data_IF_446385992202
#
_entry.id   IF_446385992202
#
_cell.length_a   1.000
_cell.length_b   1.000
_cell.length_c   1.000
_cell.angle_alpha   90.00
_cell.angle_beta   90.00
_cell.angle_gamma   90.00
#
_symmetry.space_group_name_H-M   'P 1'
#
loop_
_entity.id
_entity.type
_entity.pdbx_description
1 polymer ?
#
# COMPACT_ATOMS: atom_id res chain seq x y z
N UNK A 1 16.93 -13.71 -13.30
CA UNK A 1 17.64 -12.17 -12.42
C UNK A 1 15.96 -11.76 -11.75
N UNK A 2 15.08 -11.11 -12.46
CA UNK A 2 14.17 -10.62 -11.56
C UNK A 2 13.41 -11.90 -10.74
N UNK A 3 12.81 -12.64 -11.40
CA UNK A 3 12.15 -14.01 -10.64
C UNK A 3 12.75 -14.61 -9.18
N UNK A 4 14.34 -14.54 -9.38
CA UNK A 4 15.71 -15.06 -8.49
C UNK A 4 15.43 -13.52 -7.55
N UNK A 5 15.70 -12.63 -7.77
CA UNK A 5 15.18 -11.35 -6.57
C UNK A 5 13.74 -11.30 -6.10
N UNK A 6 13.15 -11.57 -6.64
CA UNK A 6 12.03 -11.91 -6.00
C UNK A 6 11.59 -13.14 -5.06
N UNK A 7 12.35 -14.15 -5.58
CA UNK A 7 12.87 -15.08 -4.32
C UNK A 7 13.67 -14.51 -3.59
N UNK A 8 14.74 -14.29 -3.48
CA UNK A 8 15.30 -13.68 -2.48
C UNK A 8 14.77 -12.88 -1.51
N UNK A 9 13.85 -11.89 -1.92
CA UNK A 9 12.93 -10.94 -1.41
C UNK A 9 11.98 -11.40 -0.44
N UNK A 10 11.51 -12.53 -0.86
CA UNK A 10 10.49 -13.75 -0.42
C UNK A 10 11.26 -14.50 0.87
N UNK A 11 12.50 -14.96 0.73
CA UNK A 11 13.08 -15.63 1.39
C UNK A 11 13.49 -14.78 2.72
N UNK A 12 13.98 -13.52 2.45
CA UNK A 12 13.98 -12.28 3.29
C UNK A 12 12.98 -11.91 4.23
N UNK A 13 11.90 -11.89 3.86
CA UNK A 13 10.78 -11.88 4.81
C UNK A 13 10.15 -13.08 5.34
N UNK A 14 10.42 -14.14 5.38
CA UNK A 14 10.48 -15.54 5.91
C UNK A 14 11.11 -15.58 7.06
N UNK A 15 12.28 -15.26 7.00
CA UNK A 15 13.44 -15.14 7.76
C UNK A 15 13.41 -14.24 8.93
N UNK A 16 12.48 -13.23 8.60
CA UNK A 16 12.42 -12.02 9.56
C UNK A 16 11.46 -12.87 11.00
N UNK A 17 9.76 -13.59 10.16
CA UNK A 17 8.94 -14.50 10.98
C UNK A 17 8.40 -14.56 10.40
N UNK A 18 8.56 -16.20 10.07
CA UNK A 18 7.39 -16.79 9.66
C UNK A 18 6.44 -17.60 9.78
N UNK A 19 5.70 -16.97 10.93
CA UNK A 19 4.41 -16.96 11.69
C UNK A 19 3.71 -15.85 11.15
N UNK A 20 4.47 -14.85 11.40
CA UNK A 20 3.49 -13.24 10.79
C UNK A 20 3.09 -13.24 8.94
N UNK A 21 2.04 -13.44 9.20
CA UNK A 21 1.17 -13.00 7.45
C UNK A 21 1.68 -12.05 7.37
N UNK A 22 3.25 -11.66 5.88
CA UNK A 22 3.54 -10.17 5.63
C UNK A 22 2.94 -10.54 4.51
N UNK A 23 2.60 -9.92 3.89
CA UNK A 23 2.06 -9.67 2.20
C UNK A 23 3.22 -8.58 1.54
N UNK A 24 3.91 -9.38 0.40
CA UNK A 24 4.77 -8.61 0.06
C UNK A 24 4.52 -8.08 -1.51
N UNK A 25 4.36 -6.81 -1.67
CA UNK A 25 3.76 -5.64 -2.57
C UNK A 25 4.91 -5.42 -3.37
N UNK A 26 5.11 -6.07 -4.78
CA UNK A 26 5.73 -5.84 -5.68
C UNK A 26 5.57 -4.23 -6.25
N UNK A 27 6.62 -3.43 -6.16
CA UNK A 27 6.18 -2.26 -6.83
C UNK A 27 6.74 -1.81 -7.81
N UNK A 28 5.81 -1.60 -9.06
CA UNK A 28 6.63 -1.50 -10.36
C UNK A 28 6.10 -0.22 -10.82
N UNK A 29 5.88 0.84 -10.49
CA UNK A 29 6.33 2.18 -11.08
C UNK A 29 7.68 2.41 -11.89
N UNK A 30 7.33 3.09 -13.02
CA UNK A 30 8.75 2.92 -14.23
C UNK A 30 9.30 1.69 -14.41
N UNK A 31 8.24 0.22 -14.31
CA UNK A 31 8.51 -0.51 -15.15
C UNK A 31 7.74 -1.26 -16.13
N UNK A 32 8.74 -1.59 -17.40
CA UNK A 32 7.33 -2.70 -18.01
C UNK A 32 6.86 -3.86 -18.07
N UNK A 33 5.59 -3.69 -18.39
CA UNK A 33 4.35 -4.70 -18.29
C UNK A 33 5.30 -6.18 -18.51
N UNK A 34 6.51 -6.99 -19.51
CA UNK A 34 7.42 -7.45 -19.42
C UNK A 34 8.50 -8.32 -18.16
N UNK A 35 8.66 -7.18 -17.72
CA UNK A 35 8.84 -7.19 -16.12
C UNK A 35 8.08 -8.00 -15.30
N UNK A 36 6.48 -6.96 -15.21
CA UNK A 36 6.09 -7.82 -14.53
C UNK A 36 5.90 -8.84 -14.19
N UNK A 37 5.76 -9.44 -15.81
CA UNK A 37 5.39 -11.08 -16.37
C UNK A 37 5.95 -12.17 -16.08
N UNK A 38 7.44 -11.66 -15.67
CA UNK A 38 8.82 -12.65 -15.14
C UNK A 38 8.24 -12.43 -13.53
N UNK A 39 7.52 -11.53 -13.13
CA UNK A 39 7.35 -11.50 -11.41
C UNK A 39 5.53 -12.70 -11.50
N UNK A 40 5.24 -12.44 -12.40
CA UNK A 40 3.84 -12.89 -12.43
C UNK A 40 4.25 -15.04 -12.27
N UNK A 41 4.72 -14.99 -13.21
CA UNK A 41 5.14 -16.17 -14.04
C UNK A 41 6.14 -16.96 -12.57
N UNK A 42 6.52 -16.27 -11.61
CA UNK A 42 7.24 -16.84 -10.33
C UNK A 42 6.13 -16.38 -9.36
N UNK A 43 4.95 -16.52 -9.61
CA UNK A 43 3.68 -16.34 -8.71
C UNK A 43 3.06 -14.80 -7.79
N UNK A 44 3.83 -14.16 -8.28
CA UNK A 44 3.63 -12.53 -7.69
C UNK A 44 2.22 -11.74 -7.86
N UNK A 45 1.13 -11.37 -6.91
CA UNK A 45 0.05 -11.22 -7.42
C UNK A 45 -0.11 -9.78 -7.27
N UNK A 46 0.50 -9.16 -6.24
CA UNK A 46 0.64 -8.04 -5.39
C UNK A 46 1.50 -7.18 -5.80
N UNK A 47 0.24 -6.06 -6.69
CA UNK A 47 1.33 -5.37 -7.01
C UNK A 47 1.36 -3.48 -6.69
N UNK A 48 2.11 -2.92 -6.71
CA UNK A 48 1.96 -1.11 -5.94
C UNK A 48 2.31 -0.33 -7.27
N UNK A 49 1.72 0.26 -7.29
CA UNK A 49 1.60 1.64 -8.50
C UNK A 49 1.29 2.83 -8.33
N UNK A 50 2.37 3.65 -8.40
CA UNK A 50 2.31 5.27 -7.83
C UNK A 50 1.47 6.45 -8.78
N UNK A 51 2.13 6.06 -10.60
CA UNK A 51 1.15 6.87 -11.14
C UNK A 51 -0.22 6.50 -12.26
N UNK A 52 -0.90 6.87 -12.12
CA UNK A 52 -2.62 6.22 -12.39
C UNK A 52 -2.47 5.99 -13.35
N UNK A 53 -1.85 6.68 -14.92
CA UNK A 53 -1.70 6.60 -16.08
C UNK A 53 -0.83 4.95 -16.54
N UNK A 54 -0.08 5.29 -15.83
CA UNK A 54 0.86 3.97 -16.08
C UNK A 54 0.32 2.82 -15.55
N UNK A 55 -0.28 3.05 -14.71
CA UNK A 55 -1.01 1.59 -13.35
C UNK A 55 -2.52 1.43 -14.69
N UNK A 56 -3.22 2.35 -15.32
CA UNK A 56 -4.28 1.78 -15.95
C UNK A 56 -3.70 1.31 -17.47
N UNK A 57 -2.48 1.24 -17.71
CA UNK A 57 -2.44 0.73 -18.82
C UNK A 57 -1.73 -0.66 -18.81
N UNK A 58 -0.66 -0.98 -17.23
CA UNK A 58 -0.51 -2.26 -16.84
C UNK A 58 -2.20 -3.32 -16.87
N UNK A 59 -2.96 -2.47 -15.98
CA UNK A 59 -4.21 -3.23 -15.32
C UNK A 59 -4.45 -4.25 -16.75
N UNK A 60 -4.72 -2.72 -17.68
CA UNK A 60 -5.46 -3.44 -19.06
C UNK A 60 -4.74 -4.32 -19.86
N UNK A 61 -3.43 -4.02 -19.93
CA UNK A 61 -2.42 -5.36 -20.63
C UNK A 61 -2.37 -6.45 -19.77
N UNK A 62 -2.36 -6.77 -18.24
CA UNK A 62 -2.93 -7.71 -17.58
C UNK A 62 -3.88 -8.18 -16.61
N UNK A 63 -5.33 -7.90 -17.91
CA UNK A 63 -6.25 -8.19 -17.47
C UNK A 63 -7.14 -9.90 -17.36
N UNK A 64 -7.65 -10.16 -15.96
CA UNK A 64 -7.57 -11.58 -16.36
C UNK A 64 -6.90 -12.84 -15.76
N UNK A 65 -5.64 -11.93 -15.32
CA UNK A 65 -4.33 -12.68 -14.47
C UNK A 65 -4.58 -12.58 -13.25
N UNK A 66 -5.99 -12.31 -12.44
CA UNK A 66 -5.85 -12.73 -11.05
C UNK A 66 -5.23 -11.58 -10.54
N UNK A 67 -4.69 -10.54 -10.50
CA UNK A 67 -3.80 -10.07 -9.80
C UNK A 67 -3.98 -8.65 -8.74
N UNK A 68 -4.15 -8.67 -8.02
CA UNK A 68 -4.61 -7.42 -6.74
C UNK A 68 -3.64 -6.27 -7.21
N UNK A 69 -4.13 -5.47 -7.01
CA UNK A 69 -3.37 -3.91 -7.85
C UNK A 69 -3.79 -3.06 -6.27
N UNK A 70 -2.41 -2.26 -6.25
CA UNK A 70 -2.45 -1.38 -4.82
C UNK A 70 -1.88 0.52 -5.64
N UNK A 71 -2.96 1.43 -5.02
CA UNK A 71 -2.49 2.69 -5.48
C UNK A 71 -1.77 2.97 -4.47
N UNK A 72 -0.95 3.14 -4.26
CA UNK A 72 0.73 3.78 -3.28
C UNK A 72 1.04 4.99 -3.12
N UNK A 73 0.55 5.73 -4.44
CA UNK A 73 0.88 7.19 -4.58
C UNK A 73 0.41 8.36 -4.70
N UNK A 74 0.22 9.55 -4.19
CA UNK A 74 -0.45 10.46 -3.78
C UNK A 74 -1.64 10.85 -4.78
N UNK A 75 -2.79 11.69 -4.29
CA UNK A 75 -4.15 11.26 -4.61
C UNK A 75 -4.99 12.56 -5.18
N UNK A 76 -4.77 13.08 -6.41
CA UNK A 76 -5.10 14.04 -6.69
C UNK A 76 -6.79 13.68 -7.01
N UNK A 77 -7.36 15.03 -6.74
CA UNK A 77 -9.06 14.54 -6.43
C UNK A 77 -9.66 13.95 -8.13
N UNK A 78 -9.25 15.31 -8.70
CA UNK A 78 -9.75 14.48 -10.37
C UNK A 78 -9.48 13.04 -10.91
N UNK A 79 -8.02 12.29 -9.92
CA UNK A 79 -8.09 11.44 -10.35
C UNK A 79 -8.91 10.40 -9.42
N UNK A 80 -9.69 10.38 -8.36
CA UNK A 80 -10.53 9.15 -7.49
C UNK A 80 -11.08 8.60 -8.16
N UNK A 81 -12.05 9.02 -9.82
CA UNK A 81 -12.89 8.09 -9.86
C UNK A 81 -11.91 6.88 -11.21
N UNK A 82 -10.88 7.14 -11.57
CA UNK A 82 -10.33 6.26 -12.12
C UNK A 82 -9.74 5.41 -10.88
N UNK A 83 -8.77 5.45 -10.15
CA UNK A 83 -8.40 4.98 -9.49
C UNK A 83 -9.70 3.55 -8.37
N UNK A 84 -10.79 4.63 -8.39
CA UNK A 84 -11.99 3.67 -7.68
C UNK A 84 -12.44 2.57 -8.31
N UNK A 85 -11.91 2.71 -10.37
CA UNK A 85 -12.37 1.70 -10.76
C UNK A 85 -11.74 1.01 -11.05
N UNK A 86 -10.56 0.77 -11.10
CA UNK A 86 -9.48 0.28 -11.44
C UNK A 86 -8.80 -0.53 -10.32
N UNK A 87 -8.57 -0.24 -8.76
CA UNK A 87 -7.80 -0.78 -8.04
C UNK A 87 -8.50 -1.81 -6.98
N UNK A 88 -7.50 -2.43 -6.30
CA UNK A 88 -8.55 -3.35 -4.85
C UNK A 88 -7.90 -2.61 -3.54
N UNK A 89 -7.23 -2.13 -3.78
CA UNK A 89 -6.46 -1.19 -2.31
C UNK A 89 -5.82 0.22 -2.96
N UNK A 90 -6.21 0.84 -1.68
CA UNK A 90 -5.57 2.67 -1.82
C UNK A 90 -4.98 2.49 -0.31
N UNK A 91 -3.85 3.15 -0.26
CA UNK A 91 -2.80 3.27 0.84
C UNK A 91 -2.64 4.29 0.85
N UNK A 92 -2.81 5.37 0.09
CA UNK A 92 -2.38 6.99 0.26
C UNK A 92 -3.61 8.01 0.55
N UNK A 93 -4.57 7.40 1.22
CA UNK A 93 -5.90 8.47 1.59
C UNK A 93 -4.99 9.09 2.97
N UNK A 94 -4.88 10.57 2.74
CA UNK A 94 -4.46 11.36 3.56
C UNK A 94 -5.96 11.94 4.34
N UNK A 95 -7.14 12.30 3.98
CA UNK A 95 -8.00 13.12 4.34
C UNK A 95 -9.78 12.46 3.84
N UNK A 96 -10.16 13.08 4.64
CA UNK A 96 -11.52 12.42 4.10
C UNK A 96 -12.51 12.71 3.14
N UNK A 97 -11.68 13.91 2.82
CA UNK A 97 -12.12 14.30 1.41
C UNK A 97 -11.98 13.49 0.08
N UNK A 98 -11.02 12.66 0.07
CA UNK A 98 -10.39 11.52 -1.19
C UNK A 98 -11.35 10.38 -0.75
N UNK A 99 -11.30 9.78 0.55
CA UNK A 99 -12.15 8.64 0.75
C UNK A 99 -13.46 8.78 0.19
N UNK A 100 -14.12 10.04 0.83
CA UNK A 100 -15.46 10.77 0.50
C UNK A 100 -15.72 10.15 -1.45
N UNK A 101 -14.71 10.83 -2.41
CA UNK A 101 -14.54 10.73 -3.57
C UNK A 101 -14.65 9.56 -4.14
N UNK A 102 -13.40 8.56 -3.44
CA UNK A 102 -13.53 7.04 -3.84
C UNK A 102 -14.59 6.29 -3.58
N UNK A 103 -15.28 6.29 -2.44
CA UNK A 103 -17.02 5.62 -2.10
C UNK A 103 -17.47 6.22 -2.61
N UNK A 104 -18.05 7.57 -3.22
CA UNK A 104 -18.96 7.84 -4.45
C UNK A 104 -18.82 7.43 -5.65
N UNK A 105 -17.58 7.06 -6.22
CA UNK A 105 -17.38 6.87 -7.28
C UNK A 105 -17.01 5.20 -7.51
N UNK A 106 -16.94 4.55 -6.42
CA UNK A 106 -16.61 2.87 -6.57
C UNK A 106 -18.12 2.20 -7.36
N UNK A 107 -18.02 1.95 -8.55
CA UNK A 107 -18.71 0.85 -8.97
C UNK A 107 -19.72 -0.26 -8.09
N UNK A 108 -21.38 -0.08 -8.00
CA UNK A 108 -21.57 -1.47 -7.44
C UNK A 108 -21.53 -2.66 -7.09
N UNK A 109 -21.16 -2.87 -8.70
CA UNK A 109 -20.45 -4.54 -8.99
C UNK A 109 -19.57 -4.71 -8.86
N UNK A 110 -18.76 -4.00 -7.96
CA UNK A 110 -17.14 -4.15 -7.44
C UNK A 110 -17.23 -4.50 -5.90
N UNK A 111 -16.24 -5.37 -5.85
CA UNK A 111 -15.99 -5.45 -4.04
C UNK A 111 -15.92 -3.84 -3.42
N UNK A 112 -16.11 -4.03 -2.10
CA UNK A 112 -15.75 -2.61 -1.43
C UNK A 112 -14.17 -2.43 -1.43
N UNK A 113 -13.56 -1.28 -1.80
CA UNK A 113 -12.23 -0.38 -2.47
C UNK A 113 -11.58 -0.87 -0.69
N UNK A 114 -10.99 -1.67 -0.36
CA UNK A 114 -9.82 -1.58 0.71
C UNK A 114 -9.02 -0.76 0.78
N UNK A 115 -8.98 0.49 1.91
CA UNK A 115 -8.22 1.68 2.43
C UNK A 115 -7.36 1.51 3.65
N UNK A 116 -6.32 2.06 3.49
CA UNK A 116 -5.51 2.38 4.41
C UNK A 116 -5.09 3.94 4.04
N UNK A 117 -5.16 4.10 5.94
CA UNK A 117 -5.29 5.66 6.10
C UNK A 117 -3.77 6.28 6.15
N UNK A 118 -3.13 7.07 5.23
CA UNK A 118 -1.93 7.03 5.12
C UNK A 118 -1.40 8.39 6.67
N UNK A 119 -0.70 8.04 7.58
CA UNK A 119 0.08 8.76 9.07
C UNK A 119 1.28 9.11 8.27
N UNK A 120 0.97 10.46 8.89
CA UNK A 120 2.44 11.81 8.58
C UNK A 120 2.97 11.18 10.58
N UNK A 121 3.58 10.17 10.28
CA UNK A 121 3.94 9.55 11.41
C UNK A 121 5.46 10.25 12.21
N UNK A 122 5.97 11.40 11.34
CA UNK A 122 7.13 12.21 11.61
C UNK A 122 6.91 13.67 12.31
N UNK A 123 5.00 13.77 11.63
CA UNK A 123 5.09 15.45 11.68
C UNK A 123 5.76 16.12 10.96
N UNK A 124 6.52 15.94 9.48
CA UNK A 124 6.79 16.52 8.62
C UNK A 124 6.05 17.21 8.33
N UNK A 125 6.34 18.60 8.01
CA UNK A 125 4.95 19.53 6.59
C UNK A 125 4.88 19.18 5.50
N UNK A 126 6.63 18.61 4.77
CA UNK A 126 6.62 18.34 3.69
C UNK A 126 5.50 17.17 3.21
N UNK A 127 5.58 16.42 3.94
CA UNK A 127 4.75 15.01 3.79
C UNK A 127 3.36 14.92 3.83
N UNK A 128 2.68 14.19 3.06
CA UNK A 128 1.46 14.02 3.55
C UNK A 128 1.09 12.65 4.11
N UNK A 129 -0.04 12.99 4.49
CA UNK A 129 -0.91 11.99 5.89
C UNK A 129 -1.46 12.50 6.87
N UNK A 130 -2.58 12.18 7.62
CA UNK A 130 -3.17 12.79 8.31
C UNK A 130 -2.23 12.55 9.39
N UNK A 131 -2.43 13.80 10.92
CA UNK A 131 -1.95 13.73 12.23
C UNK A 131 -2.23 12.40 12.76
N UNK A 132 -1.39 12.22 13.99
CA UNK A 132 -2.20 11.01 15.04
C UNK A 132 -3.26 11.03 15.83
N UNK A 133 -3.39 12.92 16.00
CA UNK A 133 -4.77 13.03 16.60
C UNK A 133 -6.07 13.25 15.83
N UNK A 134 -5.84 13.41 14.45
CA UNK A 134 -6.74 13.84 13.35
C UNK A 134 -7.51 12.15 13.68
N UNK A 135 -6.75 11.02 13.65
CA UNK A 135 -7.03 9.63 13.08
C UNK A 135 -8.43 9.42 14.03
N UNK A 136 -8.90 9.68 14.96
CA UNK A 136 -10.02 8.90 15.73
C UNK A 136 -11.04 9.92 14.93
N UNK A 137 -10.99 11.11 14.44
CA UNK A 137 -12.25 12.05 13.83
C UNK A 137 -12.06 11.68 12.56
N UNK A 138 -11.35 11.22 11.67
CA UNK A 138 -11.47 10.31 10.67
C UNK A 138 -12.02 9.04 10.62
N UNK A 139 -11.83 8.13 11.46
CA UNK A 139 -12.14 6.89 11.64
C UNK A 139 -13.72 7.03 11.87
N UNK A 140 -14.34 7.60 12.53
CA UNK A 140 -15.88 8.23 12.95
C UNK A 140 -16.40 8.03 11.45
N UNK A 141 -15.46 9.15 10.80
CA UNK A 141 -16.47 9.36 8.98
C UNK A 141 -16.29 8.42 8.07
N UNK A 142 -15.73 7.49 8.11
CA UNK A 142 -15.71 6.05 7.59
C UNK A 142 -16.61 4.83 7.53
N UNK A 143 -17.45 5.26 8.69
CA UNK A 143 -18.72 4.60 8.94
C UNK A 143 -19.91 4.92 8.33
N UNK A 144 -19.60 5.92 7.82
CA UNK A 144 -20.96 6.14 6.77
C UNK A 144 -20.37 5.97 5.27
N UNK A 145 -18.93 5.32 4.65
CA UNK A 145 -18.49 5.10 3.96
C UNK A 145 -18.75 3.45 3.13
N UNK A 146 -20.15 3.59 2.47
CA UNK A 146 -20.48 2.04 2.57
C UNK A 146 -19.66 1.44 1.35
N UNK A 147 -19.07 2.06 0.31
CA UNK A 147 -18.39 1.20 -0.42
C UNK A 147 -17.15 0.92 -0.35
N UNK A 148 -16.53 1.24 0.68
CA UNK A 148 -15.07 1.37 1.02
C UNK A 148 -15.02 0.33 2.60
N UNK A 149 -13.85 0.17 2.77
CA UNK A 149 -13.41 -0.92 3.78
C UNK A 149 -12.38 -0.38 4.72
N UNK A 150 -12.23 0.81 5.60
CA UNK A 150 -10.95 1.00 6.31
C UNK A 150 -10.33 -0.17 6.94
N UNK A 151 -8.86 -0.66 6.59
CA UNK A 151 -8.53 -2.18 7.05
C UNK A 151 -6.98 -1.44 7.95
N UNK A 152 -6.72 -0.71 7.95
CA UNK A 152 -5.76 0.11 9.04
C UNK A 152 -5.03 1.23 8.28
N UNK A 153 -3.70 1.37 8.48
CA UNK A 153 -2.63 2.25 8.46
C UNK A 153 -1.44 1.85 7.55
N UNK A 154 -0.82 3.13 6.88
CA UNK A 154 0.21 3.40 6.31
C UNK A 154 0.93 4.50 6.62
N UNK A 155 2.56 4.04 6.57
CA UNK A 155 3.12 5.31 6.81
C UNK A 155 4.48 5.42 5.47
N UNK A 156 4.93 6.37 5.09
CA UNK A 156 6.35 6.66 5.00
C UNK A 156 7.10 7.63 5.84
N UNK A 157 7.77 6.97 6.91
CA UNK A 157 9.14 7.44 7.48
C UNK A 157 10.11 8.37 7.19
N UNK A 158 10.74 9.03 7.54
CA UNK A 158 11.68 9.58 7.66
C UNK A 158 12.55 8.57 8.07
N UNK A 159 13.69 8.38 6.91
CA UNK A 159 14.65 7.23 6.87
C UNK A 159 15.85 6.98 7.97
N UNK A 160 15.49 8.27 8.93
CA UNK A 160 16.33 8.82 10.17
C UNK A 160 15.92 8.10 11.02
N UNK A 161 14.65 7.90 11.07
CA UNK A 161 13.72 7.73 12.01
C UNK A 161 12.64 6.17 12.45
N UNK A 162 13.15 5.55 10.85
CA UNK A 162 12.14 4.66 10.47
C UNK A 162 11.57 3.31 11.80
N UNK A 163 12.62 3.57 12.13
CA UNK A 163 12.25 2.28 13.53
C UNK A 163 11.64 2.71 14.12
N UNK A 164 12.20 3.75 14.62
CA UNK A 164 10.41 4.64 16.05
C UNK A 164 9.40 4.95 15.27
N UNK A 165 9.32 5.30 14.11
CA UNK A 165 8.04 6.11 13.61
C UNK A 165 7.02 4.27 13.19
N UNK A 166 8.18 3.38 12.70
CA UNK A 166 7.55 1.72 12.91
C UNK A 166 6.57 1.64 14.54
N UNK A 167 7.93 1.48 15.30
CA UNK A 167 7.19 1.02 17.02
C UNK A 167 5.82 2.16 17.05
N UNK A 168 5.65 3.50 16.41
CA UNK A 168 4.57 4.38 16.97
C UNK A 168 3.50 3.94 16.14
N UNK A 169 3.58 3.78 15.33
CA UNK A 169 2.72 2.59 13.90
C UNK A 169 2.02 1.98 14.67
N UNK A 170 2.36 0.64 15.17
CA UNK A 170 2.17 -0.57 15.67
C UNK A 170 0.82 0.19 17.17
N UNK A 171 2.02 0.75 18.12
CA UNK A 171 1.13 1.51 19.00
C UNK A 171 -0.18 2.17 18.66
N UNK A 172 -0.19 3.12 17.78
CA UNK A 172 -1.70 3.20 16.94
C UNK A 172 -2.44 2.22 16.48
N UNK A 173 -1.78 1.36 15.69
CA UNK A 173 -2.71 0.26 15.16
C UNK A 173 -3.48 -0.33 16.36
N UNK A 174 -2.67 -0.43 17.81
CA UNK A 174 -3.20 -1.74 18.79
C UNK A 174 -4.30 -0.59 19.45
N UNK A 175 -4.60 0.80 19.23
CA UNK A 175 -5.84 1.38 19.83
C UNK A 175 -6.97 1.22 18.85
N UNK A 176 -7.22 0.47 17.74
CA UNK A 176 -8.58 0.18 16.72
C UNK A 176 -8.54 -1.47 16.88
N UNK A 177 -8.97 -2.26 17.70
CA UNK A 177 -8.86 -3.87 17.31
C UNK A 177 -9.63 -4.27 15.61
N UNK A 178 -10.74 -3.02 14.88
CA UNK A 178 -10.94 -3.88 14.16
C UNK A 178 -10.38 -3.31 12.50
N UNK A 179 -8.92 -2.69 12.91
CA UNK A 179 -8.06 -2.49 12.36
C UNK A 179 -6.89 -3.74 11.84
N UNK A 180 -6.33 -4.22 11.41
CA UNK A 180 -5.24 -5.28 11.22
C UNK A 180 -4.07 -4.87 10.30
N UNK A 181 -4.66 -3.96 8.99
CA UNK A 181 -3.06 -3.29 8.62
C UNK A 181 -2.43 -2.69 8.68
N UNK A 182 -0.73 -2.56 8.71
CA UNK A 182 0.22 -1.58 8.58
C UNK A 182 0.70 -1.78 7.48
N UNK A 183 0.27 -1.29 6.42
CA UNK A 183 1.63 -0.67 5.27
C UNK A 183 2.73 0.15 5.49
N UNK A 184 4.39 -0.76 5.64
CA UNK A 184 5.05 -0.09 5.94
C UNK A 184 6.46 -1.02 5.70
N UNK A 185 7.44 -0.07 5.76
CA UNK A 185 8.97 -1.06 5.21
C UNK A 185 9.10 -0.97 3.64
N UNK A 186 10.06 -1.07 3.00
CA UNK A 186 11.00 -0.76 1.69
C UNK A 186 11.87 -1.74 1.87
N UNK A 187 13.04 -1.54 0.79
CA UNK A 187 13.85 -2.49 0.64
C UNK A 187 15.23 -2.18 1.57
N UNK A 188 14.95 -1.10 2.02
CA UNK A 188 15.80 -0.85 3.26
C UNK A 188 15.99 -0.83 4.45
N UNK A 189 14.69 -0.98 5.04
CA UNK A 189 13.98 -0.94 6.53
C UNK A 189 13.28 -2.47 6.45
N UNK A 190 12.95 -3.20 5.55
CA UNK A 190 11.77 -4.17 5.61
C UNK A 190 12.07 -5.29 6.74
N UNK A 191 12.54 -5.60 7.62
CA UNK A 191 13.13 -6.17 8.43
C UNK A 191 12.72 -5.48 9.70
N UNK A 192 13.22 -4.58 10.06
CA UNK A 192 12.39 -3.33 10.87
C UNK A 192 11.46 -3.45 11.02
N UNK A 193 10.32 -3.21 9.83
CA UNK A 193 9.17 -2.89 9.47
C UNK A 193 7.91 -4.07 9.89
N UNK A 194 8.73 -5.09 9.73
CA UNK A 194 8.01 -6.54 9.94
C UNK A 194 8.67 -6.69 11.40
N UNK A 195 9.24 -6.51 12.35
CA UNK A 195 9.50 -6.65 13.74
C UNK A 195 9.00 -6.07 14.41
N UNK A 196 7.72 -5.06 13.59
CA UNK A 196 7.44 -4.01 14.38
C UNK A 196 5.93 -3.97 13.64
N UNK A 197 5.47 -5.27 13.35
CA UNK A 197 3.99 -5.67 13.01
C UNK A 197 3.84 -4.82 11.56
N UNK A 198 4.45 -4.79 10.87
CA UNK A 198 3.78 -4.63 9.12
C UNK A 198 3.12 -6.02 9.06
N UNK A 199 2.02 -5.71 8.02
CA UNK A 199 1.37 -6.63 7.27
C UNK A 199 1.75 -6.69 5.61
N UNK A 200 1.51 -5.59 5.27
CA UNK A 200 2.62 -5.20 4.01
C UNK A 200 3.57 -4.76 3.83
N UNK A 201 4.57 -5.28 3.32
CA UNK A 201 5.79 -4.41 2.61
C UNK A 201 5.71 -4.32 0.97
N UNK A 202 6.48 -3.22 1.02
CA UNK A 202 6.17 -2.59 -0.38
C UNK A 202 8.08 -2.41 -1.04
N UNK A 203 8.67 -3.19 -1.80
CA UNK A 203 9.45 -3.68 -2.45
C UNK A 203 9.64 -3.23 -3.88
N UNK A 204 10.49 -2.31 -4.31
CA UNK A 204 10.36 -2.16 -6.07
C UNK A 204 12.02 -2.63 -6.74
N UNK A 205 13.23 -1.53 -5.92
CA UNK A 205 14.32 -1.87 -6.25
C UNK A 205 15.22 -3.19 -6.47
N UNK A 206 14.55 -3.98 -4.99
CA UNK A 206 15.22 -5.29 -4.98
C UNK A 206 14.76 -6.40 -5.63
N UNK A 207 13.76 -6.00 -6.16
CA UNK A 207 13.07 -6.90 -7.00
C UNK A 207 13.46 -6.97 -8.44
N UNK A 208 13.01 -5.26 -9.12
CA UNK A 208 13.48 -4.95 -10.74
C UNK A 208 14.84 -4.24 -10.86
N UNK A 209 15.55 -4.30 -9.70
CA UNK A 209 16.56 -3.29 -10.05
C UNK A 209 16.53 -1.87 -10.42
N UNK A 210 17.50 -1.16 -9.77
CA UNK A 210 17.62 0.35 -10.17
C UNK A 210 16.31 0.59 -11.27
N UNK A 211 16.31 1.89 -11.30
CA UNK A 211 14.99 2.77 -12.15
C UNK A 211 16.28 2.69 -13.85
N UNK A 212 15.67 2.53 -14.70
CA UNK A 212 16.50 3.06 -16.40
C UNK A 212 16.18 4.07 -16.87
#
# INVERSE_FOLDING_TARGET
>A
MIADNLQRVKARIKTVDDHQQVTLIAVSKTKPVCDLQQTIDAGQRHFGENYLQEALNKIEALKGRGLIWHFIGPIQSNKTKMIAQNFDWVHSVDRIKIAKRLNDQRPKNLPKLKILLQVNIDNEPTKSGVLVDEIDHIITQFKTLNNLTLKGFMCIPNPSNAIQSFAKMKDILAKYPNLEDLSMGMSHDLESAIKNGATFVRIGTDIFGKRV
#
